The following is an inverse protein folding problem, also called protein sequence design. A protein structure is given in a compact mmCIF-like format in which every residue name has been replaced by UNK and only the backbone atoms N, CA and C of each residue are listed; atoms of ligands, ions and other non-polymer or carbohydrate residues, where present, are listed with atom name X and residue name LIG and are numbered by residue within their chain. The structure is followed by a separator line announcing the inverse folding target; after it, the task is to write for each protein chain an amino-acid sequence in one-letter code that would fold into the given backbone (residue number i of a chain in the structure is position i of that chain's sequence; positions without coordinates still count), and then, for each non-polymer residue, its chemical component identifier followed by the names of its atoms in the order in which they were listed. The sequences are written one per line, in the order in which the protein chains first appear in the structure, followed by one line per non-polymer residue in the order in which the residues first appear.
data_IF_997888868903
#
_entry.id   IF_997888868903
#
_cell.length_a   1.000
_cell.length_b   1.000
_cell.length_c   1.000
_cell.angle_alpha   90.00
_cell.angle_beta   90.00
_cell.angle_gamma   90.00
#
_symmetry.space_group_name_H-M   'P 1'
#
loop_
_entity.id
_entity.type
_entity.pdbx_description
1 polymer ?
#
# COMPACT_ATOMS: atom_id res chain seq x y z
N UNK A 1 -7.75 -43.84 56.45
CA UNK A 1 -8.24 -42.43 55.42
C UNK A 1 -7.66 -42.64 54.12
N UNK A 2 -8.72 -42.78 53.23
CA UNK A 2 -8.92 -42.72 51.98
C UNK A 2 -8.57 -41.37 51.14
N UNK A 3 -7.61 -40.97 50.19
CA UNK A 3 -7.80 -40.31 49.63
C UNK A 3 -8.01 -40.40 48.34
N UNK A 4 -9.39 -39.94 47.64
CA UNK A 4 -10.04 -39.57 46.34
C UNK A 4 -9.59 -38.88 46.00
N UNK A 5 -8.42 -38.95 44.48
CA UNK A 5 -7.81 -38.30 43.54
C UNK A 5 -8.75 -37.95 42.65
N UNK A 6 -9.57 -36.91 42.48
CA UNK A 6 -10.03 -36.68 41.25
C UNK A 6 -9.60 -35.92 40.45
N UNK A 7 -9.58 -36.36 39.19
CA UNK A 7 -8.69 -35.74 37.79
C UNK A 7 -9.86 -35.50 36.90
N UNK A 8 -9.73 -34.00 37.16
CA UNK A 8 -10.72 -33.41 36.43
C UNK A 8 -10.36 -33.16 34.93
N UNK A 9 -10.92 -33.43 33.88
CA UNK A 9 -10.62 -33.78 32.55
C UNK A 9 -10.73 -32.45 31.76
N UNK A 10 -9.88 -31.72 31.49
CA UNK A 10 -10.27 -30.28 31.23
C UNK A 10 -10.05 -30.13 29.65
N UNK A 11 -11.18 -30.01 29.34
CA UNK A 11 -11.31 -30.50 27.75
C UNK A 11 -10.95 -28.88 27.09
N UNK A 12 -9.75 -29.02 26.65
CA UNK A 12 -9.36 -27.47 25.76
C UNK A 12 -10.09 -27.56 24.42
N UNK A 13 -10.91 -26.75 24.52
CA UNK A 13 -11.62 -26.42 22.60
C UNK A 13 -10.78 -25.80 22.19
N UNK A 14 -9.97 -26.29 21.37
CA UNK A 14 -9.41 -25.21 20.67
C UNK A 14 -10.54 -24.73 19.53
N UNK A 15 -10.92 -23.93 19.56
CA UNK A 15 -11.43 -22.91 18.05
C UNK A 15 -10.90 -22.20 17.23
N UNK A 16 -10.36 -23.14 16.24
CA UNK A 16 -9.90 -22.73 14.73
C UNK A 16 -10.46 -21.29 14.24
N UNK A 17 -10.57 -20.42 14.68
CA UNK A 17 -10.86 -19.00 14.08
C UNK A 17 -11.02 -19.56 12.70
N UNK A 18 -11.20 -20.27 11.51
CA UNK A 18 -11.06 -19.65 10.52
C UNK A 18 -11.37 -18.40 9.69
N UNK A 19 -10.48 -17.65 9.88
CA UNK A 19 -10.58 -16.45 9.27
C UNK A 19 -10.82 -16.34 7.95
N UNK A 20 -11.89 -16.51 7.56
CA UNK A 20 -12.43 -16.45 5.98
C UNK A 20 -11.93 -15.35 5.41
N UNK A 21 -11.40 -15.28 4.37
CA UNK A 21 -10.88 -14.40 3.62
C UNK A 21 -12.25 -13.69 3.42
N UNK A 22 -12.42 -12.26 3.82
CA UNK A 22 -14.72 -11.73 3.34
C UNK A 22 -14.35 -11.23 1.75
N UNK A 23 -15.30 -12.11 1.32
CA UNK A 23 -15.31 -12.21 -0.14
C UNK A 23 -16.70 -10.86 -0.13
N UNK A 24 -16.25 -10.08 -1.11
CA UNK A 24 -16.61 -8.64 -1.13
C UNK A 24 -17.99 -8.73 -2.77
N UNK A 25 -18.85 -8.75 -2.82
CA UNK A 25 -19.59 -8.73 -4.04
C UNK A 25 -19.84 -7.68 -4.77
N UNK A 26 -19.75 -7.69 -5.82
CA UNK A 26 -20.02 -5.85 -6.48
C UNK A 26 -21.56 -6.36 -7.27
N UNK A 27 -22.06 -4.80 -7.17
CA UNK A 27 -23.33 -5.10 -6.95
C UNK A 27 -23.80 -5.06 -8.66
N UNK A 28 -25.17 -5.63 -9.10
CA UNK A 28 -25.01 -5.36 -10.61
C UNK A 28 -25.27 -3.67 -10.80
N UNK A 29 -24.67 -3.30 -11.91
CA UNK A 29 -24.63 -1.68 -12.82
C UNK A 29 -23.64 -1.08 -11.93
N UNK A 30 -22.89 -1.53 -10.72
CA UNK A 30 -22.02 -0.60 -10.37
C UNK A 30 -20.83 -0.09 -10.50
N UNK A 31 -21.22 0.87 -10.53
CA UNK A 31 -19.35 1.19 -10.99
C UNK A 31 -17.93 1.04 -10.57
N UNK A 32 -16.90 0.82 -10.87
CA UNK A 32 -15.99 0.71 -10.06
C UNK A 32 -15.73 1.47 -9.08
N UNK A 33 -15.79 2.76 -8.88
CA UNK A 33 -15.86 3.92 -7.82
C UNK A 33 -17.00 3.45 -7.14
N UNK A 34 -18.05 3.59 -7.11
CA UNK A 34 -19.18 3.25 -6.47
C UNK A 34 -18.80 1.72 -5.19
N UNK A 35 -18.18 1.12 -6.13
CA UNK A 35 -17.70 0.11 -5.47
C UNK A 35 -16.39 0.27 -4.50
N UNK A 36 -15.52 0.94 -5.13
CA UNK A 36 -14.53 1.00 -4.13
C UNK A 36 -14.50 1.57 -2.72
N UNK A 37 -15.67 2.83 -3.15
CA UNK A 37 -16.30 4.07 -2.20
C UNK A 37 -16.93 3.11 -0.96
N UNK A 38 -17.94 1.91 -1.33
CA UNK A 38 -18.97 1.64 -0.62
C UNK A 38 -17.75 0.48 0.02
N UNK A 39 -16.90 0.24 -0.43
CA UNK A 39 -15.95 -0.77 0.40
C UNK A 39 -14.56 -0.73 0.73
N UNK A 40 -14.64 0.51 1.27
CA UNK A 40 -13.30 1.12 2.12
C UNK A 40 -12.88 0.61 3.11
N UNK A 41 -11.79 0.37 3.73
CA UNK A 41 -11.39 -0.05 4.44
C UNK A 41 -12.37 0.29 6.14
N UNK A 42 -12.20 1.49 5.92
CA UNK A 42 -12.79 2.26 7.24
C UNK A 42 -13.36 3.52 6.77
N UNK A 43 -14.31 4.30 7.62
CA UNK A 43 -15.20 5.58 7.22
C UNK A 43 -14.69 6.67 7.34
N UNK A 44 -13.59 6.70 7.93
CA UNK A 44 -12.28 7.62 7.85
C UNK A 44 -11.18 7.89 6.83
N UNK A 45 -11.50 7.02 5.85
CA UNK A 45 -10.31 6.74 4.67
C UNK A 45 -11.63 7.43 3.46
N UNK A 46 -10.51 8.20 2.33
CA UNK A 46 -10.89 8.75 1.28
C UNK A 46 -10.29 7.87 -0.17
N UNK A 47 -10.92 7.85 -1.46
CA UNK A 47 -9.68 7.31 -2.13
C UNK A 47 -8.95 8.65 -2.67
N UNK A 48 -7.71 8.11 -2.51
CA UNK A 48 -6.39 9.00 -3.19
C UNK A 48 -6.24 9.59 -4.37
N UNK A 49 -6.80 8.03 -5.26
CA UNK A 49 -5.96 8.07 -6.79
C UNK A 49 -7.13 7.44 -7.94
N UNK A 50 -6.92 7.31 -8.82
CA UNK A 50 -7.79 6.71 -9.93
C UNK A 50 -7.77 5.26 -9.86
N UNK A 51 -9.17 4.78 -9.58
CA UNK A 51 -9.52 3.47 -9.34
C UNK A 51 -9.10 2.91 -10.92
N UNK A 52 -8.32 1.56 -10.53
CA UNK A 52 -7.90 1.22 -11.91
C UNK A 52 -8.97 -0.20 -12.37
N UNK A 53 -9.33 -0.71 -13.38
CA UNK A 53 -9.56 -2.45 -13.66
C UNK A 53 -8.32 -2.81 -14.46
N UNK A 54 -7.72 -3.81 -14.42
CA UNK A 54 -6.81 -5.02 -14.50
C UNK A 54 -6.82 -6.02 -15.02
N UNK A 55 -5.82 -6.75 -16.07
CA UNK A 55 -5.84 -8.31 -15.79
C UNK A 55 -4.48 -8.67 -15.68
N UNK A 56 -3.58 -7.71 -15.26
CA UNK A 56 -2.30 -8.43 -14.91
C UNK A 56 -2.11 -9.16 -13.92
N UNK A 57 -3.28 -9.05 -13.14
CA UNK A 57 -3.37 -10.40 -11.48
C UNK A 57 -3.96 -11.72 -12.04
N UNK A 58 -5.18 -11.36 -12.53
CA UNK A 58 -6.19 -12.41 -12.66
C UNK A 58 -6.15 -12.22 -14.48
N UNK A 59 -6.86 -13.43 -15.04
CA UNK A 59 -7.48 -13.27 -16.43
C UNK A 59 -9.21 -12.39 -16.17
N UNK A 60 -9.67 -12.87 -15.31
CA UNK A 60 -10.92 -11.22 -15.20
C UNK A 60 -10.59 -9.96 -14.64
N UNK A 61 -11.17 -9.09 -14.80
CA UNK A 61 -10.85 -7.82 -14.12
C UNK A 61 -10.53 -7.65 -12.66
N UNK A 62 -9.64 -7.49 -12.39
CA UNK A 62 -9.07 -7.11 -11.12
C UNK A 62 -9.71 -5.46 -10.57
N UNK A 63 -9.45 -4.90 -9.78
CA UNK A 63 -9.84 -3.83 -9.27
C UNK A 63 -8.22 -2.83 -8.56
N UNK A 64 -7.97 -1.99 -8.33
CA UNK A 64 -6.99 -1.48 -7.42
C UNK A 64 -7.16 -0.49 -6.94
N UNK A 65 -7.46 -0.33 -5.64
CA UNK A 65 -7.64 0.79 -5.08
C UNK A 65 -6.73 1.44 -4.06
N UNK A 66 -6.28 2.65 -4.02
CA UNK A 66 -5.91 3.39 -3.14
C UNK A 66 -6.61 4.15 -2.26
N UNK A 67 -6.12 4.03 -1.04
CA UNK A 67 -7.12 5.24 -0.39
C UNK A 67 -6.06 5.69 1.17
N UNK A 68 -6.42 6.88 1.10
CA UNK A 68 -6.09 8.20 2.12
C UNK A 68 -6.31 7.77 3.61
N UNK A 69 -5.88 7.50 4.45
CA UNK A 69 -6.26 7.18 5.96
C UNK A 69 -5.22 8.87 6.71
N UNK A 70 -6.44 9.47 7.74
CA UNK A 70 -5.31 10.47 8.80
C UNK A 70 -5.09 9.68 9.74
N UNK A 71 -4.15 9.34 10.38
CA UNK A 71 -3.91 8.37 11.97
C UNK A 71 -3.56 10.00 12.85
N UNK A 72 -4.30 9.83 13.67
CA UNK A 72 -3.98 10.70 15.11
C UNK A 72 -3.13 10.23 16.15
N UNK A 73 -1.83 10.16 16.15
CA UNK A 73 -1.17 9.92 17.46
C UNK A 73 -1.07 10.52 18.56
N UNK A 74 -0.82 10.25 19.72
CA UNK A 74 -1.42 10.53 20.93
C UNK A 74 -0.24 10.48 21.60
N UNK A 75 0.41 11.68 22.17
CA UNK A 75 1.95 11.68 22.80
C UNK A 75 2.04 11.87 24.40
N UNK A 76 2.04 11.58 25.30
CA UNK A 76 2.11 11.62 26.56
C UNK A 76 3.30 11.82 27.37
N UNK A 77 3.82 13.22 27.70
CA UNK A 77 5.07 13.13 28.38
C UNK A 77 4.63 14.07 29.60
N UNK A 78 4.72 13.74 31.04
CA UNK A 78 4.48 13.98 31.94
C UNK A 78 2.72 14.46 32.12
N UNK A 79 2.56 15.47 32.13
CA UNK A 79 1.19 16.24 32.20
C UNK A 79 1.09 16.95 30.70
N UNK A 80 1.94 17.13 29.78
CA UNK A 80 1.70 17.42 28.51
C UNK A 80 1.23 16.36 27.81
N UNK A 81 0.11 17.01 26.61
CA UNK A 81 -0.55 15.34 25.84
C UNK A 81 -0.55 16.45 24.64
N UNK A 82 0.49 15.64 23.40
CA UNK A 82 0.50 16.03 22.31
C UNK A 82 -0.06 15.10 21.27
N UNK A 83 -0.43 15.35 20.01
CA UNK A 83 -1.33 15.01 19.04
C UNK A 83 -0.92 15.29 17.41
N UNK A 84 -0.33 14.09 17.24
CA UNK A 84 0.25 14.69 15.85
C UNK A 84 -0.72 14.03 15.20
N UNK A 85 -0.93 14.52 14.00
CA UNK A 85 -1.51 13.61 12.45
C UNK A 85 -0.63 14.13 11.56
N UNK A 86 -0.73 12.49 10.79
CA UNK A 86 -0.47 12.84 9.35
C UNK A 86 -1.02 11.68 8.69
N UNK A 87 -1.05 11.23 7.26
CA UNK A 87 -1.55 10.60 6.20
C UNK A 87 -0.80 9.31 6.04
N UNK A 88 -1.64 8.73 5.93
CA UNK A 88 -0.97 7.08 5.07
C UNK A 88 -1.61 6.92 4.30
N UNK A 89 -1.26 6.12 2.89
CA UNK A 89 -2.00 5.67 2.03
C UNK A 89 -1.98 3.91 2.07
N UNK A 90 -3.49 3.44 1.97
CA UNK A 90 -3.61 1.92 2.00
C UNK A 90 -4.14 1.77 0.65
N UNK A 91 -2.81 0.52 0.11
CA UNK A 91 -3.25 0.04 -1.37
C UNK A 91 -4.18 -1.11 -1.09
N UNK A 92 -4.72 -1.42 -2.17
CA UNK A 92 -5.49 -2.45 -1.91
C UNK A 92 -6.18 -3.47 -3.49
N UNK A 93 -5.58 -4.43 -3.59
CA UNK A 93 -5.90 -5.41 -4.61
C UNK A 93 -7.15 -6.48 -4.49
N UNK A 94 -8.51 -5.80 -5.48
CA UNK A 94 -9.87 -6.45 -5.16
C UNK A 94 -9.33 -7.57 -6.53
N UNK A 95 -9.29 -8.69 -6.12
CA UNK A 95 -9.09 -10.00 -6.84
C UNK A 95 -10.09 -10.72 -7.10
N UNK A 96 -10.51 -10.88 -8.74
CA UNK A 96 -11.82 -12.07 -8.31
C UNK A 96 -11.60 -12.88 -7.96
N UNK A 97 -12.81 -13.59 -7.34
CA UNK A 97 -13.05 -15.09 -6.55
C UNK A 97 -14.32 -15.96 -7.97
N UNK A 98 -15.08 -15.87 -7.40
CA UNK A 98 -15.96 -15.69 -8.54
C UNK A 98 -16.85 -14.74 -9.50
N UNK A 99 -18.10 -14.88 -10.14
CA UNK A 99 -19.05 -14.03 -10.78
C UNK A 99 -18.91 -12.93 -10.02
N UNK A 100 -18.52 -11.62 -10.06
CA UNK A 100 -18.78 -10.24 -9.26
C UNK A 100 -18.26 -10.66 -8.04
N UNK A 101 -17.83 -11.38 -7.08
CA UNK A 101 -16.90 -11.32 -6.21
C UNK A 101 -15.54 -11.26 -6.17
N UNK A 102 -15.28 -10.37 -5.09
CA UNK A 102 -13.65 -10.21 -5.12
C UNK A 102 -12.85 -10.21 -4.08
N UNK A 103 -12.30 -11.07 -3.44
CA UNK A 103 -10.98 -11.02 -2.27
C UNK A 103 -10.43 -9.59 -1.94
N UNK A 104 -10.28 -9.37 -1.05
CA UNK A 104 -9.48 -7.86 -0.41
C UNK A 104 -7.74 -8.36 -0.30
N UNK A 105 -6.87 -7.91 -1.18
CA UNK A 105 -5.65 -7.92 -0.72
C UNK A 105 -4.85 -6.82 -0.94
N UNK A 106 -3.93 -6.66 1.03
CA UNK A 106 -3.45 -5.56 1.11
C UNK A 106 -2.35 -5.64 0.36
N UNK A 107 -1.82 -4.41 -0.65
CA UNK A 107 -0.91 -4.10 -1.47
C UNK A 107 0.50 -3.82 -0.25
N UNK A 108 0.18 -2.84 0.13
CA UNK A 108 0.92 -2.15 1.04
C UNK A 108 0.08 -0.98 2.18
N UNK A 109 1.02 -0.67 2.86
CA UNK A 109 0.59 0.44 3.22
C UNK A 109 1.63 1.64 3.53
N UNK A 110 1.51 2.64 2.36
CA UNK A 110 2.85 4.05 2.10
C UNK A 110 2.79 4.83 3.29
N UNK A 111 3.50 4.77 4.15
CA UNK A 111 3.36 5.82 5.65
C UNK A 111 4.03 7.29 4.85
N UNK A 112 3.64 7.90 6.40
CA UNK A 112 4.93 9.34 5.89
C UNK A 112 6.03 9.29 5.64
N UNK A 113 6.75 10.55 5.24
CA UNK A 113 7.86 10.28 5.13
C UNK A 113 8.51 11.66 5.48
N UNK A 114 9.01 12.50 6.39
CA UNK A 114 9.49 13.75 6.58
C UNK A 114 8.03 14.59 5.65
N UNK A 115 6.70 14.09 5.76
CA UNK A 115 5.65 14.54 4.98
C UNK A 115 4.79 13.51 4.69
N UNK A 116 3.20 14.10 4.12
CA UNK A 116 1.71 13.45 3.84
C UNK A 116 2.53 12.75 2.29
N UNK A 117 2.00 10.94 2.26
CA UNK A 117 2.53 10.60 0.65
C UNK A 117 1.05 11.19 -0.03
N UNK A 118 1.49 11.68 -1.53
CA UNK A 118 1.16 11.95 -2.47
C UNK A 118 0.95 10.64 -3.44
N UNK A 119 0.24 10.31 -4.42
CA UNK A 119 0.25 9.32 -5.42
C UNK A 119 0.60 10.26 -6.84
N UNK A 120 1.29 10.13 -7.31
CA UNK A 120 1.69 10.95 -8.40
C UNK A 120 1.21 9.99 -9.99
N UNK A 121 1.47 8.49 -9.57
CA UNK A 121 0.97 7.23 -10.96
C UNK A 121 0.52 6.30 -10.35
N UNK A 122 0.43 5.31 -10.89
CA UNK A 122 0.15 3.99 -10.61
C UNK A 122 0.49 3.18 -11.77
N UNK A 123 1.28 2.47 -12.03
CA UNK A 123 1.83 2.08 -13.53
C UNK A 123 2.44 0.69 -12.97
N UNK A 124 2.51 0.09 -14.30
CA UNK A 124 3.07 -1.42 -14.51
C UNK A 124 4.48 -1.38 -15.27
N UNK A 125 5.67 -1.54 -14.85
CA UNK A 125 7.24 -1.98 -14.98
C UNK A 125 7.36 -3.60 -15.45
N UNK A 126 8.03 -3.79 -16.05
CA UNK A 126 9.14 -5.37 -16.24
C UNK A 126 10.25 -5.01 -14.94
N UNK A 127 10.30 -5.49 -13.93
CA UNK A 127 11.40 -5.23 -12.95
C UNK A 127 12.37 -6.15 -12.22
N UNK A 128 11.79 -7.75 -12.65
CA UNK A 128 12.64 -8.58 -12.75
C UNK A 128 13.04 -9.57 -13.72
N UNK A 129 12.92 -8.90 -15.20
CA UNK A 129 12.72 -9.46 -16.64
C UNK A 129 12.05 -10.52 -16.77
N UNK A 130 10.93 -11.30 -15.88
CA UNK A 130 9.76 -12.31 -16.21
C UNK A 130 8.84 -11.59 -17.12
N UNK A 131 7.82 -12.70 -17.50
CA UNK A 131 6.87 -12.03 -17.95
C UNK A 131 5.38 -11.06 -17.43
N UNK A 132 5.45 -11.77 -16.30
CA UNK A 132 4.04 -10.65 -15.65
C UNK A 132 5.35 -8.95 -15.53
N UNK A 133 4.36 -8.40 -15.10
CA UNK A 133 4.53 -7.01 -14.53
C UNK A 133 4.27 -6.52 -13.22
N UNK A 134 5.64 -5.88 -12.44
CA UNK A 134 5.26 -5.74 -11.39
C UNK A 134 4.41 -4.58 -11.42
N UNK A 135 4.00 -3.70 -9.72
CA UNK A 135 2.39 -2.98 -9.87
C UNK A 135 3.99 -1.89 -9.23
N UNK A 136 4.60 -0.64 -10.25
CA UNK A 136 4.82 0.56 -8.91
C UNK A 136 3.90 1.57 -8.87
N UNK A 137 4.25 2.34 -7.94
CA UNK A 137 3.41 3.58 -7.18
C UNK A 137 4.66 4.41 -7.20
N UNK A 138 4.52 5.32 -7.83
CA UNK A 138 5.18 6.61 -7.81
C UNK A 138 4.68 7.61 -7.04
N UNK A 139 5.11 7.79 -5.32
CA UNK A 139 4.83 8.60 -4.93
C UNK A 139 5.22 10.20 -4.64
N UNK A 140 4.96 11.26 -3.67
CA UNK A 140 5.61 12.59 -3.48
C UNK A 140 5.42 12.81 -2.49
N UNK A 141 6.27 13.39 -1.77
CA UNK A 141 6.72 13.75 -0.14
C UNK A 141 7.33 15.04 -0.07
N UNK A 142 6.19 16.30 0.38
CA UNK A 142 6.31 17.44 0.52
C UNK A 142 7.19 17.55 1.94
N UNK A 143 8.37 17.76 1.74
CA UNK A 143 9.12 18.17 3.39
C UNK A 143 9.61 19.37 3.41
N UNK A 144 9.14 20.10 4.31
CA UNK A 144 9.69 21.48 5.04
C UNK A 144 10.51 21.05 6.61
N UNK A 145 11.79 21.37 6.39
CA UNK A 145 13.00 21.14 7.12
C UNK A 145 13.62 22.32 7.83
N UNK A 146 14.35 22.44 8.99
CA UNK A 146 14.83 23.53 9.05
C UNK A 146 16.41 23.56 8.00
N UNK A 147 16.96 22.76 7.97
CA UNK A 147 18.25 22.37 7.07
C UNK A 147 17.75 21.57 5.02
N UNK A 148 16.97 21.56 5.03
CA UNK A 148 16.27 21.47 3.82
C UNK A 148 15.10 21.29 3.34
N UNK A 149 14.53 21.43 2.41
CA UNK A 149 13.10 21.36 1.89
C UNK A 149 13.03 21.10 0.49
N UNK A 150 11.24 20.81 0.06
CA UNK A 150 11.93 20.59 -1.35
C UNK A 150 10.38 19.41 -1.64
N UNK A 151 10.33 18.58 -2.51
CA UNK A 151 9.79 17.61 -3.18
C UNK A 151 10.55 16.15 -3.54
N UNK A 152 9.96 15.03 -2.21
CA UNK A 152 11.08 14.26 -2.24
C UNK A 152 9.87 12.78 -3.26
N UNK A 153 10.61 12.07 -3.91
CA UNK A 153 9.63 11.28 -4.57
C UNK A 153 10.39 9.69 -4.49
N UNK A 154 9.78 8.91 -4.28
CA UNK A 154 10.17 7.62 -4.17
C UNK A 154 8.87 6.66 -5.09
N UNK A 155 9.26 5.49 -5.32
CA UNK A 155 9.01 4.35 -5.86
C UNK A 155 8.80 3.41 -5.54
N UNK A 156 7.80 2.56 -5.27
CA UNK A 156 7.49 1.42 -4.28
C UNK A 156 7.21 0.09 -5.77
N UNK A 157 7.93 -0.76 -5.97
CA UNK A 157 7.67 -1.47 -6.94
C UNK A 157 7.33 -2.87 -6.17
N UNK A 158 6.72 -3.34 -6.85
CA UNK A 158 5.66 -4.52 -6.31
C UNK A 158 5.46 -6.20 -6.82
N UNK A 159 6.16 -6.98 -6.61
CA UNK A 159 5.87 -8.15 -7.22
C UNK A 159 4.51 -8.91 -6.80
N UNK A 160 4.01 -9.29 -7.74
CA UNK A 160 2.48 -10.65 -7.16
C UNK A 160 2.71 -11.98 -7.41
N UNK A 161 2.96 -12.73 -6.74
CA UNK A 161 2.73 -14.09 -6.82
C UNK A 161 1.27 -13.93 -7.32
N UNK A 162 0.69 -15.03 -8.13
CA UNK A 162 -0.34 -15.32 -8.37
C UNK A 162 -0.62 -16.68 -7.78
N UNK A 163 0.38 -18.02 -6.80
CA UNK A 163 0.28 -18.69 -6.30
C UNK A 163 -0.27 -18.64 -4.83
N UNK A 164 0.43 -17.57 -4.14
CA UNK A 164 -0.03 -17.69 -2.74
C UNK A 164 -0.80 -16.09 -2.66
N UNK A 165 -1.19 -15.23 -4.10
CA UNK A 165 -1.98 -13.99 -3.68
C UNK A 165 -1.31 -13.33 -2.92
N UNK A 166 -0.30 -12.79 -2.98
CA UNK A 166 0.50 -11.67 -2.08
C UNK A 166 1.88 -11.13 -3.01
N UNK A 167 1.77 -9.64 -2.14
CA UNK A 167 2.61 -8.82 -2.90
C UNK A 167 3.84 -8.98 -2.17
N UNK A 168 4.96 -8.69 -2.88
CA UNK A 168 6.06 -8.63 -2.35
C UNK A 168 7.10 -7.21 -2.74
N UNK A 169 7.40 -6.25 -1.85
CA UNK A 169 8.05 -5.26 -1.92
C UNK A 169 9.47 -5.81 -2.50
N UNK A 170 9.65 -4.64 -3.68
CA UNK A 170 11.17 -4.93 -3.91
C UNK A 170 12.02 -3.77 -3.81
N UNK A 171 12.44 -3.61 -2.37
CA UNK A 171 13.07 -2.50 -1.58
C UNK A 171 14.23 -2.49 -1.97
N UNK A 172 14.83 -2.72 -2.38
CA UNK A 172 16.26 -2.37 -3.36
C UNK A 172 16.34 -2.18 -4.94
N UNK A 173 15.26 -2.07 -5.29
CA UNK A 173 15.30 -1.54 -6.45
C UNK A 173 14.43 -0.32 -6.45
N UNK A 174 12.97 -0.31 -5.52
CA UNK A 174 12.91 1.18 -5.11
C UNK A 174 13.15 2.02 -4.93
N UNK A 175 14.52 1.89 -3.77
CA UNK A 175 15.78 2.56 -3.06
C UNK A 175 16.45 3.45 -4.41
N UNK A 176 16.58 2.69 -5.41
CA UNK A 176 17.29 2.92 -6.68
C UNK A 176 16.74 4.26 -7.43
N UNK A 177 15.50 4.23 -7.30
CA UNK A 177 14.34 5.37 -7.95
C UNK A 177 14.02 6.26 -6.90
N UNK A 178 14.83 6.38 -6.06
CA UNK A 178 14.72 7.56 -4.77
C UNK A 178 15.02 9.03 -5.36
N UNK A 179 14.57 9.90 -5.45
CA UNK A 179 15.50 11.28 -5.43
C UNK A 179 14.58 12.55 -4.95
N UNK A 180 15.22 13.77 -4.63
CA UNK A 180 14.28 14.91 -4.14
C UNK A 180 14.28 15.83 -5.49
N UNK A 181 13.25 16.44 -5.42
CA UNK A 181 14.10 17.90 -5.85
C UNK A 181 13.53 18.82 -4.65
N UNK A 182 14.81 19.14 -4.18
CA UNK A 182 15.44 20.18 -2.90
C UNK A 182 16.40 20.56 -2.61
N UNK A 183 16.05 21.96 -2.02
CA UNK A 183 17.30 22.69 -1.65
C UNK A 183 17.74 22.52 -0.14
N UNK A 184 18.81 22.73 0.29
CA UNK A 184 19.68 22.54 1.52
C UNK A 184 20.16 24.36 1.89
N UNK A 185 20.35 24.17 3.44
CA UNK A 185 20.48 25.48 3.97
C UNK A 185 21.58 26.05 3.50
N UNK A 186 22.45 25.04 3.10
CA UNK A 186 23.76 25.22 2.85
C UNK A 186 24.26 25.61 1.66
N UNK A 187 23.25 25.62 0.64
CA UNK A 187 22.74 26.45 -0.34
C UNK A 187 23.10 25.32 -1.83
N UNK A 188 23.03 23.80 -1.65
CA UNK A 188 23.30 22.54 -2.19
C UNK A 188 21.90 22.69 -2.80
N UNK A 189 21.45 22.35 -4.06
CA UNK A 189 20.33 21.69 -4.66
C UNK A 189 20.59 20.13 -4.78
N UNK A 190 19.24 19.29 -4.99
CA UNK A 190 19.43 18.09 -5.68
C UNK A 190 18.07 18.10 -6.47
N UNK A 191 18.25 17.35 -7.42
CA UNK A 191 17.04 17.31 -8.84
C UNK A 191 16.74 15.93 -8.86
N UNK A 192 15.32 15.34 -8.58
CA UNK A 192 15.38 14.38 -8.76
C UNK A 192 15.18 13.60 -10.32
N UNK A 193 15.94 12.53 -10.68
CA UNK A 193 15.72 11.88 -11.82
C UNK A 193 14.61 11.11 -12.06
N UNK A 194 13.78 10.96 -11.63
CA UNK A 194 12.23 9.87 -11.20
C UNK A 194 11.01 10.45 -11.14
N UNK A 195 10.84 11.60 -11.56
CA UNK A 195 9.66 12.50 -10.91
C UNK A 195 8.18 11.92 -11.91
N UNK A 196 8.05 11.30 -12.75
CA UNK A 196 7.02 10.69 -13.57
C UNK A 196 6.74 8.76 -14.21
N UNK A 197 5.84 8.74 -13.93
CA UNK A 197 6.31 7.27 -14.79
C UNK A 197 7.23 6.43 -15.46
N UNK A 198 6.99 7.79 -17.03
CA UNK A 198 8.24 7.73 -18.07
C UNK A 198 9.12 7.61 -17.67
N UNK A 199 9.83 8.51 -16.48
CA UNK A 199 11.07 8.64 -16.15
C UNK A 199 11.34 6.97 -15.14
N UNK A 200 10.64 7.02 -14.22
CA UNK A 200 11.09 5.48 -13.94
C UNK A 200 11.28 4.40 -14.83
N UNK A 201 10.67 3.88 -16.01
CA UNK A 201 10.49 3.24 -17.21
C UNK A 201 11.67 3.25 -17.78
N UNK A 202 12.22 4.66 -18.01
CA UNK A 202 13.21 5.07 -18.81
C UNK A 202 14.67 4.29 -17.62
N UNK A 203 14.73 4.94 -16.55
CA UNK A 203 15.53 4.23 -15.14
C UNK A 203 15.56 2.97 -15.34
N UNK A 204 14.66 1.98 -15.07
CA UNK A 204 14.68 0.50 -14.95
C UNK A 204 14.93 -0.04 -16.35
N UNK A 205 14.95 0.68 -17.35
CA UNK A 205 15.44 0.23 -18.85
C UNK A 205 16.96 0.51 -19.15
N UNK A 206 17.58 1.41 -18.24
CA UNK A 206 18.96 1.82 -18.30
C UNK A 206 19.93 1.16 -17.46
N UNK A 207 19.09 0.18 -16.30
CA UNK A 207 19.39 -0.74 -14.98
C UNK A 207 19.35 -1.87 -15.80
N UNK A 208 18.95 -1.83 -16.82
CA UNK A 208 19.14 -3.20 -17.49
C UNK A 208 17.72 -4.42 -17.54
N UNK A 209 16.71 -3.40 -17.04
CA UNK A 209 15.44 -4.41 -16.72
C UNK A 209 14.69 -4.59 -17.85
#
# INVERSE_FOLDING_TARGET
MNKTVIISFLAIIIFAQFSFAQTIKRQENESIEQFADRIRPDSSTLIEHQIFETKNFDPKNAILAFYQKTITETYQTGTYTDHDQYNIILGYLYLPSTENNYRRILIDTIPPDGGDPEILSVFYVNADKDTDKELAVLCKYEQRHYDYGGAFYETFIYDFDKKSNRFTYLEKLSDKLFGCECGFRDGRNETAKYKTAKDVREGLRKMGY
#
